data_IF_169563223317
#
_entry.id   IF_169563223317
#
_cell.length_a   1.000
_cell.length_b   1.000
_cell.length_c   1.000
_cell.angle_alpha   90.00
_cell.angle_beta   90.00
_cell.angle_gamma   90.00
#
_symmetry.space_group_name_H-M   'P 1'
#
loop_
_entity.id
_entity.type
_entity.pdbx_description
1 polymer ?
#
# COMPACT_ATOMS: atom_id res chain seq x y z
N UNK A 1 11.94 29.09 38.87
CA UNK A 1 12.59 29.61 37.80
C UNK A 1 14.04 29.14 38.12
N UNK A 2 14.18 27.87 37.28
CA UNK A 2 15.37 26.98 37.67
C UNK A 2 16.04 27.17 36.19
N UNK A 3 16.99 28.29 35.85
CA UNK A 3 18.16 28.21 34.69
C UNK A 3 18.61 26.83 34.40
N UNK A 4 18.48 26.38 33.16
CA UNK A 4 18.94 25.08 33.02
C UNK A 4 20.48 25.60 32.51
N UNK A 5 21.79 25.52 33.53
CA UNK A 5 23.03 25.15 32.62
C UNK A 5 23.36 24.15 31.44
N UNK A 6 22.93 24.61 30.61
CA UNK A 6 23.45 23.68 28.87
C UNK A 6 25.00 24.04 28.64
N UNK A 7 25.70 23.20 28.99
CA UNK A 7 26.96 22.99 28.51
C UNK A 7 27.29 23.37 27.17
N UNK A 8 27.70 23.87 27.04
CA UNK A 8 28.42 24.22 25.31
C UNK A 8 27.97 23.67 24.46
N UNK A 9 26.90 23.92 23.72
CA UNK A 9 26.74 24.15 22.05
C UNK A 9 25.45 24.98 21.43
N UNK A 10 25.20 25.73 22.00
CA UNK A 10 24.21 27.42 21.22
C UNK A 10 25.22 27.89 20.13
N UNK A 11 25.27 27.69 19.01
CA UNK A 11 25.99 28.20 18.08
C UNK A 11 25.04 28.70 17.12
N UNK A 12 24.19 29.47 17.08
CA UNK A 12 23.62 30.32 16.01
C UNK A 12 21.66 29.89 15.83
N UNK A 13 20.88 30.14 16.83
CA UNK A 13 19.36 30.51 16.63
C UNK A 13 19.40 31.50 17.93
N UNK A 14 18.38 32.39 17.81
CA UNK A 14 17.82 33.43 19.00
C UNK A 14 16.89 32.13 19.40
N UNK A 15 17.18 31.11 20.18
CA UNK A 15 16.27 30.39 20.94
C UNK A 15 16.61 31.31 22.58
N UNK A 16 14.83 31.90 22.57
CA UNK A 16 14.49 32.77 23.52
C UNK A 16 14.45 32.28 24.93
N UNK A 17 14.26 31.00 25.03
CA UNK A 17 13.32 30.53 26.19
C UNK A 17 13.87 28.84 26.21
N UNK A 18 14.56 28.12 27.13
CA UNK A 18 14.37 26.97 27.67
C UNK A 18 13.53 26.73 28.49
N UNK A 19 12.13 25.59 28.47
CA UNK A 19 11.38 25.52 29.57
C UNK A 19 11.56 23.90 29.96
N UNK A 20 11.27 23.93 31.24
CA UNK A 20 11.18 22.58 31.85
C UNK A 20 9.79 22.26 32.38
N UNK A 21 9.18 21.44 31.90
CA UNK A 21 8.00 21.23 32.54
C UNK A 21 7.88 20.63 33.81
N UNK A 22 6.29 20.72 34.46
CA UNK A 22 6.39 19.86 35.88
C UNK A 22 6.63 18.03 35.55
N UNK A 23 5.89 17.63 34.75
CA UNK A 23 6.08 16.57 34.15
C UNK A 23 7.44 15.76 33.63
N UNK A 24 8.62 16.69 33.50
CA UNK A 24 9.72 16.66 33.15
C UNK A 24 10.25 16.67 31.42
N UNK A 25 9.18 17.14 30.90
CA UNK A 25 9.24 17.91 29.47
C UNK A 25 10.37 18.83 29.42
N UNK A 26 10.70 18.57 27.92
CA UNK A 26 11.34 20.26 28.11
C UNK A 26 10.92 20.64 26.73
N UNK A 27 10.72 22.44 26.35
CA UNK A 27 10.54 23.04 25.32
C UNK A 27 11.45 23.75 25.33
N UNK A 28 12.33 24.05 24.10
CA UNK A 28 13.19 24.84 23.47
C UNK A 28 12.56 25.45 22.03
N UNK A 29 12.24 26.97 22.27
CA UNK A 29 11.91 26.91 21.02
C UNK A 29 11.14 29.01 21.37
N UNK A 30 10.78 29.30 20.03
CA UNK A 30 10.37 30.13 20.60
C UNK A 30 8.37 30.43 20.77
N UNK A 31 8.01 31.99 21.26
CA UNK A 31 6.58 31.96 22.01
C UNK A 31 6.22 33.19 21.66
N UNK A 32 5.22 33.01 21.66
CA UNK A 32 4.49 34.47 21.20
C UNK A 32 3.28 34.15 22.04
N UNK A 33 2.99 35.31 22.55
CA UNK A 33 2.14 35.92 23.97
C UNK A 33 1.79 34.75 24.93
N UNK A 34 3.47 33.75 25.16
CA UNK A 34 2.92 32.55 26.30
C UNK A 34 2.18 31.33 25.59
N UNK A 35 2.40 31.09 24.52
CA UNK A 35 2.27 30.45 23.70
C UNK A 35 3.13 29.76 22.88
N UNK A 36 3.57 28.81 22.93
CA UNK A 36 4.60 28.14 21.76
C UNK A 36 4.44 28.17 20.48
N UNK A 37 5.56 29.00 19.74
CA UNK A 37 4.82 29.46 18.11
C UNK A 37 6.01 29.64 17.74
N UNK A 38 6.00 29.03 16.51
CA UNK A 38 7.08 29.48 15.48
C UNK A 38 7.54 27.66 15.02
N UNK A 39 9.65 28.06 15.13
CA UNK A 39 9.88 26.66 15.26
C UNK A 39 10.52 26.92 17.10
N UNK A 40 10.58 25.02 17.02
CA UNK A 40 10.89 24.68 18.48
C UNK A 40 11.10 23.19 18.52
N UNK A 41 11.83 22.93 19.03
CA UNK A 41 12.11 21.47 19.81
C UNK A 41 11.19 20.98 21.39
N UNK A 42 10.79 19.92 20.94
CA UNK A 42 9.51 19.64 22.37
C UNK A 42 10.17 18.24 22.71
N UNK A 43 10.54 17.73 24.00
CA UNK A 43 11.12 16.45 24.02
C UNK A 43 10.31 16.29 25.47
N UNK A 44 9.68 14.78 25.24
CA UNK A 44 9.01 14.49 26.25
C UNK A 44 9.37 13.79 27.23
N UNK A 45 8.96 13.20 28.39
CA UNK A 45 9.66 12.88 29.11
C UNK A 45 10.66 11.14 29.45
N UNK A 46 9.70 10.96 28.48
CA UNK A 46 9.80 9.06 27.36
C UNK A 46 10.72 9.04 26.60
N UNK A 47 11.25 10.31 26.05
CA UNK A 47 12.23 10.44 25.43
C UNK A 47 11.84 10.43 23.93
N UNK A 48 10.80 10.59 23.72
CA UNK A 48 10.03 10.98 22.45
C UNK A 48 10.59 12.70 22.15
N UNK A 49 10.29 12.94 20.40
CA UNK A 49 10.83 14.28 20.76
C UNK A 49 10.05 15.00 19.33
N UNK A 50 9.61 16.03 19.46
CA UNK A 50 9.42 16.99 18.46
C UNK A 50 10.11 17.88 18.10
N UNK A 51 10.18 17.81 16.59
CA UNK A 51 11.32 19.25 16.45
C UNK A 51 10.44 19.75 14.87
N UNK A 52 9.85 21.27 15.31
CA UNK A 52 9.16 21.08 13.81
C UNK A 52 8.65 23.14 14.21
N UNK A 53 6.96 22.95 13.45
CA UNK A 53 6.68 24.40 13.91
C UNK A 53 5.62 23.96 14.50
N UNK A 54 5.60 25.40 15.68
CA UNK A 54 4.12 25.19 16.44
C UNK A 54 3.45 26.54 16.20
N UNK A 55 2.16 26.32 16.21
CA UNK A 55 1.09 27.21 16.57
C UNK A 55 0.36 27.33 17.30
N UNK A 56 0.09 28.71 18.80
CA UNK A 56 -1.09 28.34 19.73
C UNK A 56 -0.43 27.12 20.53
N UNK A 57 1.06 26.50 20.49
CA UNK A 57 0.68 25.52 21.69
C UNK A 57 0.53 23.88 20.81
N UNK A 58 0.62 24.00 19.77
CA UNK A 58 -0.03 22.90 19.09
C UNK A 58 1.04 22.72 17.55
N UNK A 59 1.34 21.14 17.48
CA UNK A 59 2.22 20.95 16.48
C UNK A 59 1.78 21.72 15.39
N UNK A 60 2.02 21.87 14.34
CA UNK A 60 1.46 22.75 13.07
C UNK A 60 2.95 22.49 12.02
N UNK A 61 2.55 22.59 10.53
CA UNK A 61 3.47 23.17 9.59
C UNK A 61 4.20 22.04 9.26
N UNK A 62 5.57 22.14 9.23
CA UNK A 62 6.81 21.12 8.85
C UNK A 62 6.91 21.16 9.88
N UNK A 63 7.14 19.24 10.29
CA UNK A 63 7.37 19.03 11.55
C UNK A 63 8.21 17.51 11.66
N UNK A 64 9.17 17.24 12.47
CA UNK A 64 9.79 15.54 12.60
C UNK A 64 9.32 15.11 14.01
N UNK A 65 8.91 13.94 13.90
CA UNK A 65 8.91 13.39 14.96
C UNK A 65 9.38 12.15 15.56
N UNK A 66 9.91 11.96 16.66
CA UNK A 66 10.83 10.58 16.87
C UNK A 66 10.30 9.87 18.19
N UNK A 67 9.73 8.89 17.48
CA UNK A 67 8.97 8.04 18.43
C UNK A 67 10.11 7.15 19.09
N UNK A 68 9.47 6.75 20.41
CA UNK A 68 10.28 5.83 21.34
C UNK A 68 10.26 4.59 20.98
N UNK A 69 9.59 3.88 20.04
CA UNK A 69 9.45 2.49 19.38
C UNK A 69 11.01 3.27 17.90
N UNK A 70 11.92 4.38 17.86
CA UNK A 70 12.83 4.31 16.79
C UNK A 70 12.09 4.56 15.40
N UNK A 71 10.49 4.29 15.37
CA UNK A 71 9.72 5.19 14.69
C UNK A 71 10.38 6.46 13.97
N UNK A 72 10.30 7.15 13.15
CA UNK A 72 10.01 8.60 12.67
C UNK A 72 9.02 9.38 12.36
N UNK A 73 8.94 9.94 11.86
CA UNK A 73 7.94 10.71 11.19
C UNK A 73 8.43 12.44 10.56
N UNK A 74 8.38 12.79 9.02
CA UNK A 74 8.81 13.88 8.56
C UNK A 74 7.71 14.29 7.72
N UNK A 75 7.14 15.44 8.01
CA UNK A 75 6.22 15.68 7.28
C UNK A 75 5.32 16.67 7.97
N UNK A 76 4.01 17.09 7.21
CA UNK A 76 3.06 18.16 7.87
C UNK A 76 2.55 17.83 8.85
N UNK A 77 1.96 18.76 10.06
CA UNK A 77 1.37 19.41 10.92
C UNK A 77 0.23 19.80 10.97
N UNK A 78 -0.62 18.93 11.49
CA UNK A 78 -1.82 20.40 11.83
C UNK A 78 -2.48 20.12 12.81
N UNK A 79 -2.76 20.70 13.92
CA UNK A 79 -3.49 20.45 15.60
C UNK A 79 -2.93 19.29 16.13
N UNK A 80 -1.66 19.44 16.32
CA UNK A 80 -1.29 17.57 16.76
C UNK A 80 -1.34 16.88 15.93
N UNK A 81 -1.80 16.81 15.10
CA UNK A 81 -2.18 15.21 14.08
C UNK A 81 -1.59 15.46 12.82
N UNK A 82 -0.42 13.94 12.44
CA UNK A 82 0.11 13.98 10.64
C UNK A 82 -0.92 14.19 9.92
N UNK A 83 -0.63 15.59 9.21
CA UNK A 83 -1.50 15.63 8.38
C UNK A 83 -1.13 16.25 6.74
N UNK A 84 -1.62 16.16 5.96
CA UNK A 84 -1.20 16.62 4.36
C UNK A 84 0.10 15.37 3.96
N UNK A 85 1.20 15.85 3.36
CA UNK A 85 1.71 15.34 2.78
C UNK A 85 3.35 14.96 4.20
N UNK A 86 3.90 13.27 4.09
CA UNK A 86 4.94 12.67 5.06
C UNK A 86 5.06 11.80 5.21
N UNK A 87 6.49 11.64 5.79
CA UNK A 87 6.92 10.03 5.22
C UNK A 87 7.27 9.55 7.03
N UNK A 88 7.02 8.69 7.07
CA UNK A 88 6.94 7.42 8.28
C UNK A 88 8.00 6.51 7.54
N UNK A 89 9.25 6.55 8.53
CA UNK A 89 10.05 5.74 8.90
C UNK A 89 10.37 4.72 10.08
N UNK A 90 9.84 3.20 9.68
CA UNK A 90 9.95 2.44 10.52
C UNK A 90 10.79 2.02 11.28
N UNK A 91 10.84 1.12 12.49
CA UNK A 91 12.34 0.83 13.26
C UNK A 91 12.39 -0.46 12.52
N UNK A 92 11.40 -1.47 11.53
CA UNK A 92 11.72 -2.43 10.94
C UNK A 92 12.40 -2.52 9.52
N UNK A 93 12.67 -0.76 9.34
CA UNK A 93 13.08 -0.39 7.52
C UNK A 93 11.89 -0.16 6.71
N UNK A 94 10.37 -0.54 7.02
CA UNK A 94 9.56 -0.44 6.02
C UNK A 94 9.60 1.37 5.89
N UNK A 95 9.31 1.70 4.95
CA UNK A 95 8.87 3.11 5.01
C UNK A 95 7.16 3.52 4.11
N UNK A 96 6.36 4.76 4.82
CA UNK A 96 5.64 5.06 4.28
C UNK A 96 5.89 6.05 3.66
N UNK A 97 5.29 6.75 2.21
CA UNK A 97 6.09 7.80 2.10
C UNK A 97 4.40 8.34 0.93
N UNK A 98 3.57 9.43 1.27
CA UNK A 98 2.08 9.75 0.82
C UNK A 98 1.44 10.72 2.15
N UNK A 99 0.26 10.58 1.85
CA UNK A 99 -0.64 11.84 2.55
C UNK A 99 -1.32 11.08 3.61
N UNK A 100 -1.46 12.18 4.31
CA UNK A 100 -2.02 11.70 6.18
C UNK A 100 -3.07 12.66 6.06
N UNK A 101 -4.09 12.15 7.16
CA UNK A 101 -5.29 12.75 7.48
C UNK A 101 -5.54 12.14 8.84
N UNK A 102 -5.24 12.91 10.30
CA UNK A 102 -5.26 12.96 11.42
C UNK A 102 -5.13 11.21 11.69
N UNK A 103 -2.97 11.60 11.42
CA UNK A 103 -2.78 10.51 11.84
C UNK A 103 -2.43 9.23 11.20
N UNK A 104 -3.53 8.74 10.56
CA UNK A 104 -3.79 8.01 9.20
C UNK A 104 -3.13 8.05 8.08
N UNK A 105 -3.17 7.31 7.36
CA UNK A 105 -2.37 7.47 5.68
C UNK A 105 -3.63 7.10 5.60
N UNK A 106 -4.07 8.35 4.48
CA UNK A 106 -5.29 8.47 3.30
C UNK A 106 -4.69 9.18 2.20
N UNK A 107 -5.70 9.17 1.51
CA UNK A 107 -5.10 9.62 -0.32
C UNK A 107 -4.04 8.73 -1.11
N UNK A 108 -3.14 9.26 -1.44
CA UNK A 108 -2.06 8.92 -2.43
C UNK A 108 -0.67 8.13 -1.37
N UNK A 109 0.01 7.06 -1.76
CA UNK A 109 0.84 6.94 -1.18
C UNK A 109 1.36 5.62 -1.31
N UNK A 110 3.06 5.51 -1.17
CA UNK A 110 3.88 4.31 -1.57
C UNK A 110 4.41 4.11 0.15
N UNK A 111 3.80 2.60 -0.04
CA UNK A 111 4.86 1.86 1.35
C UNK A 111 5.95 0.64 0.78
N UNK A 112 6.81 1.19 1.39
CA UNK A 112 8.11 -0.22 0.91
C UNK A 112 8.53 -0.11 2.04
N UNK A 113 8.32 -1.92 1.72
CA UNK A 113 8.96 -2.84 2.84
C UNK A 113 10.14 -3.32 2.70
N UNK A 114 10.88 -3.37 3.96
CA UNK A 114 12.56 -3.40 4.20
C UNK A 114 13.09 -4.40 3.15
N UNK A 115 12.26 -5.43 2.77
CA UNK A 115 12.46 -6.76 1.54
C UNK A 115 12.58 -6.20 0.21
N UNK A 116 12.36 -4.92 -0.54
CA UNK A 116 12.21 -4.42 -1.42
C UNK A 116 10.97 -4.26 -1.96
N UNK A 117 9.59 -5.28 -1.80
CA UNK A 117 8.67 -5.07 -2.13
C UNK A 117 7.61 -3.67 -1.58
N UNK A 118 6.69 -3.58 -2.55
CA UNK A 118 6.51 -1.80 -2.32
C UNK A 118 4.93 -2.03 -3.09
N UNK A 119 3.87 -1.56 -2.02
CA UNK A 119 2.69 -0.73 -2.50
C UNK A 119 2.62 0.76 -2.98
N UNK A 120 2.09 0.74 -4.20
CA UNK A 120 1.50 2.56 -4.34
C UNK A 120 0.20 2.19 -4.85
N UNK A 121 0.00 3.19 -4.31
CA UNK A 121 -1.79 3.22 -5.03
C UNK A 121 -2.71 4.36 -3.48
N UNK A 122 -3.68 4.39 -3.45
CA UNK A 122 -4.93 5.03 -2.88
C UNK A 122 -4.95 4.00 -1.41
N UNK A 123 -5.32 4.96 -0.49
CA UNK A 123 -5.46 4.46 1.22
C UNK A 123 -6.61 5.16 1.82
N UNK A 124 -7.21 4.51 2.93
CA UNK A 124 -7.99 4.89 3.34
C UNK A 124 -8.04 4.34 5.39
N UNK A 125 -7.77 5.51 6.03
CA UNK A 125 -8.20 5.00 7.40
C UNK A 125 -6.69 3.96 7.31
N UNK A 126 -5.75 3.99 6.75
CA UNK A 126 -4.62 2.87 6.87
C UNK A 126 -5.02 1.65 6.01
N UNK A 127 -5.73 1.67 5.44
CA UNK A 127 -6.02 0.29 4.80
C UNK A 127 -5.60 1.00 3.12
N UNK A 128 -4.90 -0.27 2.14
CA UNK A 128 -4.63 0.33 0.83
C UNK A 128 -6.34 -0.31 0.47
N UNK A 129 -6.95 0.65 -0.03
CA UNK A 129 -8.16 1.27 -0.59
C UNK A 129 -8.78 1.65 -2.34
N UNK A 130 -9.07 1.44 -3.00
CA UNK A 130 -9.30 2.15 -4.28
C UNK A 130 -7.94 1.58 -5.02
N UNK A 131 -7.87 2.29 -6.48
CA UNK A 131 -7.05 1.61 -7.46
C UNK A 131 -5.14 1.68 -6.82
N UNK A 132 -4.82 0.53 -6.87
CA UNK A 132 -3.01 0.50 -6.43
C UNK A 132 -2.26 -0.68 -7.25
N UNK A 133 -1.16 -0.47 -7.04
CA UNK A 133 -0.01 -1.48 -7.74
C UNK A 133 0.51 -1.80 -6.54
N UNK A 134 0.89 -3.11 -6.53
CA UNK A 134 1.75 -3.80 -5.66
C UNK A 134 2.73 -5.13 -6.19
N UNK A 135 4.05 -4.31 -5.95
CA UNK A 135 4.87 -5.11 -6.40
C UNK A 135 5.74 -6.36 -5.30
N UNK A 136 5.82 -7.50 -5.55
CA UNK A 136 6.80 -8.36 -4.49
C UNK A 136 7.71 -8.50 -3.79
N UNK A 137 8.73 -7.73 -5.03
CA UNK A 137 10.02 -7.97 -5.27
C UNK A 137 10.75 -9.13 -6.16
N UNK A 138 9.90 -10.12 -6.23
CA UNK A 138 10.34 -11.30 -6.86
C UNK A 138 9.71 -11.83 -8.54
N UNK A 139 9.28 -10.55 -9.11
CA UNK A 139 8.97 -10.59 -10.59
C UNK A 139 7.28 -10.25 -10.86
N UNK A 140 6.69 -10.60 -9.24
CA UNK A 140 5.40 -10.82 -9.02
C UNK A 140 4.62 -9.57 -8.83
N UNK A 141 3.23 -8.94 -9.60
CA UNK A 141 2.85 -7.81 -10.03
C UNK A 141 1.28 -7.63 -9.43
N UNK A 142 0.65 -7.27 -8.92
CA UNK A 142 -0.66 -6.65 -9.18
C UNK A 142 -1.05 -4.96 -9.34
N UNK A 143 -2.03 -5.34 -10.46
CA UNK A 143 -2.59 -4.11 -10.86
C UNK A 143 -3.69 -4.13 -10.82
N UNK A 144 -4.54 -3.32 -9.83
CA UNK A 144 -5.85 -3.21 -10.15
C UNK A 144 -6.60 -2.33 -8.48
N UNK A 145 -7.88 -3.10 -8.24
CA UNK A 145 -9.00 -2.39 -7.64
C UNK A 145 -8.46 -3.12 -5.67
N UNK A 146 -8.89 -2.14 -5.14
CA UNK A 146 -8.44 -2.99 -3.56
C UNK A 146 -9.56 -2.31 -2.67
N UNK A 147 -9.84 -3.14 -1.78
CA UNK A 147 -10.66 -2.75 -1.15
C UNK A 147 -10.30 -3.26 0.62
N UNK A 148 -10.60 -2.68 1.37
CA UNK A 148 -9.63 -3.35 2.96
C UNK A 148 -8.36 -3.82 2.90
N UNK A 149 -7.61 -3.19 2.35
CA UNK A 149 -6.30 -4.32 1.74
C UNK A 149 -6.56 -5.92 0.93
N UNK A 150 -7.03 -6.10 0.66
CA UNK A 150 -7.62 -7.42 -0.29
C UNK A 150 -8.08 -6.34 -1.54
N UNK A 151 -7.47 -7.80 -2.62
CA UNK A 151 -7.45 -7.02 -4.05
C UNK A 151 -9.35 -7.57 -4.25
N UNK A 152 -9.93 -6.75 -4.38
CA UNK A 152 -11.64 -6.92 -5.36
C UNK A 152 -11.77 -5.66 -6.55
N UNK A 153 -12.68 -6.24 -6.98
CA UNK A 153 -13.20 -5.67 -8.50
C UNK A 153 -11.82 -5.91 -9.31
N UNK A 154 -11.53 -5.61 -10.27
CA UNK A 154 -11.24 -5.59 -11.57
C UNK A 154 -9.72 -5.13 -10.75
N UNK A 155 -9.01 -6.32 -11.93
CA UNK A 155 -7.20 -6.03 -11.71
C UNK A 155 -6.54 -6.87 -12.51
N UNK A 156 -5.38 -6.38 -13.13
CA UNK A 156 -4.06 -7.85 -13.31
C UNK A 156 -3.07 -8.07 -12.67
N UNK A 157 -2.83 -9.24 -12.32
CA UNK A 157 -2.29 -10.18 -11.74
C UNK A 157 -1.19 -10.78 -12.35
N UNK A 158 0.32 -10.42 -12.40
CA UNK A 158 1.26 -11.11 -12.98
C UNK A 158 2.42 -11.67 -12.40
N UNK A 159 2.28 -13.04 -12.50
CA UNK A 159 2.97 -14.01 -12.09
C UNK A 159 4.81 -13.93 -12.26
N UNK A 160 5.36 -14.67 -11.22
CA UNK A 160 7.21 -14.43 -11.28
C UNK A 160 7.28 -15.36 -12.75
N UNK A 161 6.57 -16.78 -13.08
CA UNK A 161 6.66 -17.42 -14.51
C UNK A 161 6.58 -16.63 -15.44
N UNK A 162 6.04 -15.50 -15.28
CA UNK A 162 5.21 -15.10 -16.42
C UNK A 162 3.99 -15.28 -16.95
N UNK A 163 3.20 -16.29 -16.54
CA UNK A 163 1.53 -16.17 -16.56
C UNK A 163 1.15 -14.70 -16.08
N UNK A 164 -0.22 -14.62 -16.41
CA UNK A 164 -0.93 -13.41 -16.67
C UNK A 164 -2.33 -13.69 -16.42
N UNK A 165 -3.42 -13.17 -15.19
CA UNK A 165 -4.70 -13.00 -14.80
C UNK A 165 -5.20 -11.69 -14.83
N UNK A 166 -6.19 -11.47 -16.10
CA UNK A 166 -6.83 -10.29 -15.78
C UNK A 166 -7.85 -10.73 -15.62
N UNK A 167 -9.01 -10.34 -14.74
CA UNK A 167 -10.15 -10.41 -14.23
C UNK A 167 -10.83 -9.95 -13.20
N UNK A 168 -11.95 -10.48 -12.57
CA UNK A 168 -12.74 -10.31 -11.25
C UNK A 168 -12.10 -10.51 -10.12
N UNK A 169 -12.07 -10.10 -8.85
CA UNK A 169 -11.24 -10.59 -7.53
C UNK A 169 -12.31 -10.23 -6.98
N UNK A 170 -12.18 -10.91 -5.72
CA UNK A 170 -13.18 -10.88 -4.54
C UNK A 170 -12.27 -11.31 -3.38
N UNK A 171 -11.97 -11.04 -2.39
CA UNK A 171 -11.13 -10.95 -1.27
C UNK A 171 -10.04 -11.89 -1.26
N UNK A 172 -8.97 -11.19 -2.29
CA UNK A 172 -8.06 -11.81 -2.73
C UNK A 172 -7.42 -12.95 -3.51
N UNK A 173 -8.90 -13.29 -3.81
CA UNK A 173 -9.47 -14.43 -5.02
C UNK A 173 -9.79 -14.38 -6.00
N UNK A 174 -9.50 -14.77 -7.12
CA UNK A 174 -10.19 -14.86 -8.65
C UNK A 174 -11.32 -15.21 -8.34
N UNK A 175 -12.63 -14.57 -8.85
CA UNK A 175 -13.63 -14.42 -8.40
C UNK A 175 -14.71 -13.80 -9.90
N UNK A 176 -15.51 -14.15 -10.45
CA UNK A 176 -16.47 -13.92 -11.68
C UNK A 176 -15.68 -14.11 -12.73
N UNK A 177 -15.23 -12.79 -14.15
CA UNK A 177 -15.21 -13.54 -15.42
C UNK A 177 -13.37 -13.07 -15.38
N UNK A 178 -12.37 -13.87 -15.98
CA UNK A 178 -11.59 -13.35 -16.22
C UNK A 178 -10.73 -14.70 -17.19
N UNK A 179 -9.80 -13.71 -17.96
CA UNK A 179 -8.31 -14.65 -18.99
C UNK A 179 -7.34 -14.60 -18.17
N UNK A 180 -7.18 -15.99 -17.97
CA UNK A 180 -5.30 -16.29 -18.08
C UNK A 180 -4.83 -16.87 -19.35
N UNK A 181 -3.22 -15.82 -18.99
CA UNK A 181 -2.47 -16.14 -20.14
C UNK A 181 -1.12 -16.73 -19.41
N UNK A 182 -1.41 -17.63 -20.14
CA UNK A 182 0.28 -18.58 -19.80
C UNK A 182 1.13 -18.61 -20.41
N UNK A 183 2.62 -18.54 -19.39
CA UNK A 183 4.13 -18.05 -20.32
C UNK A 183 4.01 -18.97 -21.98
N UNK A 184 3.15 -20.52 -21.91
CA UNK A 184 3.31 -21.54 -23.00
C UNK A 184 3.00 -20.81 -24.36
N UNK A 185 1.99 -19.55 -23.96
CA UNK A 185 0.91 -19.09 -25.20
C UNK A 185 -0.34 -19.57 -24.79
N UNK A 186 -0.21 -20.68 -24.07
CA UNK A 186 -2.61 -20.55 -23.87
C UNK A 186 -2.81 -19.63 -23.55
N UNK A 187 -4.38 -19.85 -23.26
CA UNK A 187 -5.28 -18.84 -23.14
C UNK A 187 -6.49 -19.66 -22.71
N UNK A 188 -6.59 -19.13 -21.14
CA UNK A 188 -8.35 -19.33 -20.77
C UNK A 188 -8.96 -18.01 -20.73
N UNK A 189 -10.31 -18.33 -21.44
CA UNK A 189 -11.25 -17.38 -20.72
C UNK A 189 -12.53 -17.88 -20.58
N UNK A 190 -12.88 -16.93 -19.25
CA UNK A 190 -14.03 -17.97 -19.04
C UNK A 190 -14.52 -17.42 -17.33
N UNK A 191 -15.19 -18.40 -16.73
CA UNK A 191 -16.01 -17.86 -15.32
C UNK A 191 -15.09 -18.46 -14.39
N UNK A 192 -14.89 -17.77 -12.91
CA UNK A 192 -14.24 -18.31 -11.96
C UNK A 192 -14.45 -18.01 -10.73
N UNK A 193 -15.02 -19.50 -9.99
CA UNK A 193 -15.45 -19.45 -8.56
C UNK A 193 -14.47 -19.76 -7.54
N UNK A 194 -14.10 -18.88 -6.17
CA UNK A 194 -12.91 -19.32 -5.36
C UNK A 194 -11.56 -19.68 -5.99
N UNK A 195 -10.70 -18.92 -7.36
CA UNK A 195 -9.68 -19.60 -7.76
C UNK A 195 -9.90 -20.57 -9.05
N UNK A 196 -10.92 -21.71 -9.08
CA UNK A 196 -11.38 -22.03 -10.07
C UNK A 196 -12.18 -21.93 -11.28
N UNK A 197 -11.40 -22.56 -12.39
CA UNK A 197 -11.89 -22.27 -13.68
C UNK A 197 -13.50 -22.75 -13.75
N UNK A 198 -14.68 -22.21 -13.60
CA UNK A 198 -15.65 -23.46 -13.70
C UNK A 198 -17.16 -22.53 -14.50
N UNK A 199 -17.79 -22.84 -15.12
CA UNK A 199 -19.04 -22.38 -16.42
C UNK A 199 -18.40 -22.76 -17.08
N UNK A 200 -19.35 -21.84 -18.22
CA UNK A 200 -18.34 -21.78 -19.50
C UNK A 200 -17.29 -20.72 -19.96
N UNK A 201 -16.36 -21.39 -20.47
CA UNK A 201 -14.84 -21.26 -20.57
C UNK A 201 -14.86 -21.56 -22.22
N UNK A 202 -13.60 -20.68 -22.43
CA UNK A 202 -12.98 -20.97 -24.37
C UNK A 202 -11.14 -21.39 -23.30
N UNK A 203 -11.27 -22.00 -23.75
CA UNK A 203 -9.57 -22.61 -23.82
C UNK A 203 -8.84 -22.28 -25.27
N UNK A 204 -7.64 -21.68 -25.32
CA UNK A 204 -7.04 -21.51 -26.82
C UNK A 204 -5.76 -21.94 -26.81
N UNK A 205 -4.75 -23.08 -27.00
CA UNK A 205 -3.85 -23.47 -26.94
C UNK A 205 -3.01 -22.39 -28.26
N UNK A 206 -1.67 -22.80 -27.53
CA UNK A 206 -0.71 -21.92 -28.33
C UNK A 206 -0.23 -22.08 -29.35
N UNK A 207 -0.76 -23.69 -29.84
CA UNK A 207 -0.73 -24.43 -30.98
C UNK A 207 -1.76 -23.82 -32.09
N UNK A 208 -2.41 -23.05 -31.54
CA UNK A 208 -4.16 -22.88 -32.22
C UNK A 208 -5.24 -23.51 -32.36
N UNK A 209 -5.21 -24.99 -31.35
CA UNK A 209 -6.30 -25.77 -31.11
C UNK A 209 -7.20 -24.90 -29.90
N UNK A 210 -8.64 -24.86 -29.94
CA UNK A 210 -9.31 -24.06 -29.30
C UNK A 210 -11.05 -25.36 -28.58
N UNK A 211 -10.96 -25.38 -27.38
CA UNK A 211 -12.36 -25.77 -26.53
C UNK A 211 -12.69 -24.41 -26.14
N UNK A 212 -14.10 -25.09 -26.48
CA UNK A 212 -15.02 -23.87 -25.78
C UNK A 212 -16.28 -25.01 -25.44
N UNK A 213 -16.52 -24.99 -24.10
CA UNK A 213 -17.38 -25.79 -23.29
C UNK A 213 -17.32 -25.52 -21.67
N UNK A 214 -18.10 -26.33 -20.83
CA UNK A 214 -18.09 -26.39 -19.37
C UNK A 214 -16.81 -26.82 -18.88
N UNK A 215 -16.72 -26.34 -17.84
CA UNK A 215 -15.40 -26.53 -16.85
C UNK A 215 -16.11 -26.12 -15.45
N UNK A 216 -15.45 -27.32 -14.61
CA UNK A 216 -15.50 -27.82 -13.46
C UNK A 216 -13.79 -27.56 -12.65
N UNK A 217 -14.13 -27.10 -11.69
CA UNK A 217 -12.66 -27.64 -10.60
C UNK A 217 -11.49 -27.52 -12.04
N UNK A 218 -11.61 -26.25 -12.52
CA UNK A 218 -10.13 -26.00 -13.52
C UNK A 218 -9.80 -27.07 -14.57
N UNK A 219 -11.19 -28.03 -14.98
CA UNK A 219 -10.88 -28.87 -15.89
C UNK A 219 -12.04 -29.09 -17.28
N UNK A 220 -11.74 -29.17 -17.55
CA UNK A 220 -13.10 -29.45 -18.97
C UNK A 220 -13.78 -30.45 -18.46
N UNK A 221 -15.27 -30.34 -17.91
CA UNK A 221 -16.55 -30.94 -17.96
C UNK A 221 -17.49 -30.70 -18.59
N UNK A 222 -18.30 -32.09 -18.75
CA UNK A 222 -19.56 -31.65 -19.46
C UNK A 222 -19.55 -31.68 -21.10
N UNK A 223 -20.41 -31.11 -21.45
CA UNK A 223 -20.53 -30.20 -23.05
C UNK A 223 -19.55 -29.55 -23.85
N UNK A 224 -18.74 -29.76 -24.94
CA UNK A 224 -17.99 -28.75 -25.29
C UNK A 224 -18.29 -28.89 -26.89
N UNK A 225 -16.97 -28.12 -27.43
CA UNK A 225 -16.76 -28.45 -28.86
C UNK A 225 -14.94 -27.85 -29.01
N UNK A 226 -14.97 -28.91 -29.44
CA UNK A 226 -13.20 -28.71 -29.44
C UNK A 226 -13.11 -28.54 -31.39
N UNK A 227 -11.73 -27.96 -31.48
CA UNK A 227 -11.50 -27.43 -33.00
C UNK A 227 -10.05 -27.54 -32.84
N UNK A 228 -9.47 -28.43 -33.79
CA UNK A 228 -8.08 -28.81 -33.84
C UNK A 228 -7.32 -27.67 -34.97
N UNK A 229 -5.81 -27.14 -34.43
CA UNK A 229 -5.72 -26.26 -35.74
C UNK A 229 -5.22 -27.01 -36.62
N UNK A 230 -4.67 -28.17 -36.93
CA UNK A 230 -4.36 -29.04 -37.56
C UNK A 230 -5.83 -29.25 -38.77
N UNK A 231 -6.89 -29.24 -38.25
CA UNK A 231 -8.00 -29.65 -39.04
C UNK A 231 -9.27 -29.01 -38.82
N UNK A 232 -9.08 -27.51 -38.94
CA UNK A 232 -9.82 -27.02 -38.29
C UNK A 232 -11.50 -26.82 -38.91
N UNK A 233 -12.14 -27.59 -39.51
CA UNK A 233 -13.20 -27.76 -40.76
C UNK A 233 -13.62 -28.76 -39.49
N UNK A 234 -12.76 -29.77 -38.99
CA UNK A 234 -13.50 -31.00 -38.13
C UNK A 234 -13.78 -30.33 -36.99
N UNK A 235 -14.80 -29.63 -36.51
CA UNK A 235 -15.50 -29.61 -35.50
C UNK A 235 -15.73 -31.16 -34.70
N UNK A 236 -15.39 -31.58 -33.02
CA UNK A 236 -15.75 -32.48 -32.41
C UNK A 236 -16.60 -32.01 -31.42
N UNK A 237 -17.77 -32.68 -31.30
CA UNK A 237 -18.33 -32.45 -29.79
C UNK A 237 -17.79 -33.26 -28.69
N UNK A 238 -17.39 -32.53 -27.56
CA UNK A 238 -16.88 -33.81 -26.40
C UNK A 238 -17.97 -33.90 -25.25
N UNK A 239 -17.76 -35.04 -24.74
CA UNK A 239 -18.59 -35.00 -23.41
C UNK A 239 -17.47 -35.49 -22.70
N UNK A 240 -17.19 -34.78 -21.80
CA UNK A 240 -16.29 -35.36 -20.77
C UNK A 240 -16.96 -35.77 -19.48
N UNK A 241 -16.40 -36.99 -19.24
CA UNK A 241 -17.62 -37.32 -17.58
C UNK A 241 -17.14 -36.85 -16.46
#
# INVERSE_FOLDING_TARGET
NRFCGCGSRCASFRADRCTVFPNGDTYEGNYLKGKREGYGVYTFSDGEKYEGQWMQDQQHGKGTFYFQNNNKYVGLWFRDYQHGHGIMYYYNGDKYDGDWYKDKRQGRGTYTYAGGAYYRGQWMNDMKNGTGFFNWGDGTTYEGSWVDNQRSGKGTFKYADGDIYVGDWKDDIQDGKGIYKFHNGDVYEGDYVQGERTGEGIFRAANGSKYTGQFNDGQRSGQGTFVDAKNPMQRARMIVA
#
